data_IF_440459889644
#
_entry.id   IF_440459889644
#
_cell.length_a   1.000
_cell.length_b   1.000
_cell.length_c   1.000
_cell.angle_alpha   90.00
_cell.angle_beta   90.00
_cell.angle_gamma   90.00
#
_symmetry.space_group_name_H-M   'P 1'
#
loop_
_entity.id
_entity.type
_entity.pdbx_description
1 polymer ?
#
# COMPACT_ATOMS: atom_id res chain seq x y z
N UNK A 1 -3.38 -15.56 6.51
CA UNK A 1 -2.66 -14.17 6.71
C UNK A 1 -1.38 -14.21 5.65
N UNK A 2 -1.34 -13.01 5.02
CA UNK A 2 -0.15 -12.63 4.28
C UNK A 2 1.29 -12.37 5.45
N UNK A 3 2.41 -12.77 4.82
CA UNK A 3 4.17 -12.80 5.26
C UNK A 3 4.46 -11.37 4.38
N UNK A 4 5.19 -10.35 5.15
CA UNK A 4 6.14 -9.84 4.32
C UNK A 4 7.61 -10.85 4.30
N UNK A 5 8.29 -11.39 3.49
CA UNK A 5 9.74 -11.52 3.43
C UNK A 5 10.58 -10.63 2.28
N UNK A 6 11.84 -10.81 2.92
CA UNK A 6 12.76 -9.80 2.46
C UNK A 6 14.03 -10.87 2.30
N UNK A 7 14.49 -10.81 1.14
CA UNK A 7 15.55 -11.98 0.58
C UNK A 7 16.69 -11.19 0.36
N UNK A 8 18.15 -12.04 0.56
CA UNK A 8 19.14 -11.47 -0.19
C UNK A 8 19.55 -11.65 -1.97
N UNK A 9 20.40 -11.13 -2.17
CA UNK A 9 20.57 -11.76 -3.20
C UNK A 9 20.79 -12.58 -3.99
N UNK A 10 21.16 -13.52 -2.68
CA UNK A 10 21.18 -14.83 -3.10
C UNK A 10 20.08 -15.91 -2.55
N UNK A 11 18.75 -15.28 -2.39
CA UNK A 11 17.54 -15.82 -2.40
C UNK A 11 17.19 -16.14 -1.10
N UNK A 12 18.02 -15.77 -0.42
CA UNK A 12 18.34 -16.39 1.28
C UNK A 12 17.23 -15.27 2.19
N UNK A 13 16.13 -15.65 3.16
CA UNK A 13 15.89 -14.64 4.31
C UNK A 13 16.22 -14.27 5.10
N UNK A 14 16.37 -12.90 4.85
CA UNK A 14 17.26 -11.79 5.70
C UNK A 14 15.72 -11.32 6.89
N UNK A 15 14.87 -11.30 6.70
CA UNK A 15 13.65 -11.01 7.59
C UNK A 15 12.14 -10.99 7.11
N UNK A 16 11.37 -11.48 8.21
CA UNK A 16 10.00 -11.77 8.37
C UNK A 16 9.16 -11.49 9.20
N UNK A 17 8.00 -10.67 8.78
CA UNK A 17 6.82 -10.46 9.41
C UNK A 17 5.54 -10.75 8.97
N UNK A 18 4.55 -11.18 9.72
CA UNK A 18 3.09 -10.96 9.36
C UNK A 18 2.78 -9.65 9.17
N UNK A 19 2.06 -9.27 7.79
CA UNK A 19 1.27 -8.13 7.57
C UNK A 19 -0.19 -8.16 7.13
N UNK A 20 -0.80 -9.10 7.86
CA UNK A 20 -2.10 -9.82 8.06
C UNK A 20 -2.61 -9.84 6.15
N UNK A 21 -4.16 -9.21 6.21
CA UNK A 21 -4.73 -9.77 4.56
C UNK A 21 -4.27 -8.94 3.43
N UNK A 22 -3.35 -8.99 2.77
CA UNK A 22 -2.92 -8.25 1.81
C UNK A 22 -3.53 -8.96 0.49
N UNK A 23 -4.80 -9.71 0.03
CA UNK A 23 -5.13 -10.28 -0.78
C UNK A 23 -5.55 -9.74 -2.07
N UNK A 24 -5.66 -8.53 -2.27
CA UNK A 24 -4.81 -7.87 -3.48
C UNK A 24 -3.89 -6.79 -3.50
N UNK A 25 -3.66 -6.43 -5.13
CA UNK A 25 -2.50 -5.85 -5.98
C UNK A 25 -1.33 -5.94 -4.91
N UNK A 26 -0.59 -4.33 -5.37
CA UNK A 26 0.74 -3.99 -5.01
C UNK A 26 1.20 -3.24 -4.01
N UNK A 27 2.35 -3.80 -2.88
CA UNK A 27 2.92 -3.23 -1.75
C UNK A 27 3.99 -2.13 -2.14
N UNK A 28 4.44 -1.50 -1.43
CA UNK A 28 5.79 -0.54 -1.81
C UNK A 28 6.46 -0.24 -0.90
N UNK A 29 8.10 -0.12 -0.72
CA UNK A 29 8.44 -0.20 -0.07
C UNK A 29 9.14 1.40 -0.05
N UNK A 30 8.89 2.14 0.99
CA UNK A 30 9.22 3.51 0.81
C UNK A 30 10.74 3.68 1.25
N UNK A 31 11.28 5.07 0.20
CA UNK A 31 12.48 5.23 0.14
C UNK A 31 13.00 5.67 2.04
N UNK A 32 12.51 5.57 3.46
CA UNK A 32 12.42 5.36 4.43
C UNK A 32 12.83 4.05 4.99
N UNK A 33 12.99 2.97 4.06
CA UNK A 33 12.65 1.24 4.18
C UNK A 33 11.42 1.19 4.88
N UNK A 34 10.64 1.83 5.38
CA UNK A 34 8.70 1.24 5.54
C UNK A 34 8.47 0.13 4.41
N UNK A 35 7.60 -0.62 5.03
CA UNK A 35 6.42 -1.10 3.77
C UNK A 35 5.25 -0.13 3.93
N UNK A 36 4.51 -0.42 2.63
CA UNK A 36 2.92 0.36 2.15
C UNK A 36 2.21 -1.01 2.12
N UNK A 37 1.47 -1.56 2.93
CA UNK A 37 0.46 -2.40 2.33
C UNK A 37 -0.85 -2.04 2.57
N UNK A 38 -1.74 -2.22 1.38
CA UNK A 38 -3.07 -2.20 1.09
C UNK A 38 -3.96 -3.53 1.88
N UNK A 39 -5.10 -3.95 2.51
CA UNK A 39 -5.54 -4.67 3.14
C UNK A 39 -6.60 -4.52 2.54
N UNK A 40 -7.32 -5.05 1.60
CA UNK A 40 -8.05 -4.77 0.82
C UNK A 40 -9.31 -5.41 1.12
N UNK A 41 -9.94 -6.29 2.12
CA UNK A 41 -10.55 -6.65 3.00
C UNK A 41 -11.26 -5.80 4.20
N UNK A 42 -10.42 -5.26 4.27
CA UNK A 42 -10.13 -4.49 5.84
C UNK A 42 -10.43 -3.50 5.09
N UNK A 43 -10.48 -2.59 4.24
CA UNK A 43 -10.55 -1.22 3.99
C UNK A 43 -9.80 -0.33 4.59
N UNK A 44 -8.25 -0.79 4.11
CA UNK A 44 -7.47 0.06 4.77
C UNK A 44 -5.88 0.23 4.08
N UNK A 45 -4.83 0.88 4.04
CA UNK A 45 -3.74 0.69 3.75
C UNK A 45 -2.60 0.95 5.02
N UNK A 46 -1.85 0.06 5.45
CA UNK A 46 -1.16 0.15 6.60
C UNK A 46 0.28 0.27 6.39
N UNK A 47 1.41 0.99 7.27
CA UNK A 47 2.45 1.25 6.55
C UNK A 47 3.09 0.60 7.99
N UNK A 48 4.10 -0.40 7.58
CA UNK A 48 4.76 -1.11 8.63
C UNK A 48 6.37 -0.40 8.52
N UNK A 49 6.90 -0.29 9.86
CA UNK A 49 8.41 -0.48 9.75
C UNK A 49 9.17 -1.06 9.39
N UNK A 50 10.57 -1.46 9.65
CA UNK A 50 11.20 -2.12 9.24
C UNK A 50 11.15 -3.59 10.09
N UNK A 51 10.79 -3.46 11.18
CA UNK A 51 10.48 -4.24 12.29
C UNK A 51 9.46 -5.20 12.10
N UNK A 52 8.30 -4.51 11.43
CA UNK A 52 7.01 -5.33 10.99
C UNK A 52 5.81 -4.86 12.20
N UNK A 53 5.89 -3.56 12.67
CA UNK A 53 5.47 -2.53 13.41
C UNK A 53 4.71 -2.00 12.90
N UNK A 54 3.33 -1.87 12.74
CA UNK A 54 2.47 -0.84 12.21
C UNK A 54 2.65 0.83 13.25
N UNK A 55 2.99 1.55 11.93
CA UNK A 55 3.69 3.06 12.48
C UNK A 55 2.24 3.40 11.68
N UNK A 56 1.99 3.75 11.19
CA UNK A 56 0.27 4.63 10.37
C UNK A 56 -0.46 3.67 9.51
N UNK A 57 -1.72 4.20 9.81
CA UNK A 57 -3.33 3.63 9.21
C UNK A 57 -3.90 4.46 8.49
N UNK A 58 -4.16 4.15 7.31
CA UNK A 58 -5.20 4.80 6.49
C UNK A 58 -6.55 4.24 6.27
N UNK A 59 -7.46 4.90 6.18
CA UNK A 59 -8.54 4.29 5.81
C UNK A 59 -9.53 4.22 4.57
N UNK A 60 -9.66 3.07 4.09
CA UNK A 60 -10.08 3.68 2.52
C UNK A 60 -10.25 1.98 2.26
N UNK A 61 -11.83 2.13 1.56
CA UNK A 61 -12.74 1.47 1.41
C UNK A 61 -11.92 0.60 -0.02
N UNK A 62 -11.83 -1.05 0.28
CA UNK A 62 -11.14 -1.91 -1.01
C UNK A 62 -9.90 -1.28 -1.45
N UNK A 63 -9.45 -0.97 -1.21
CA UNK A 63 -7.57 -0.39 -1.78
C UNK A 63 -7.09 -1.47 -2.36
N UNK A 64 -6.73 -1.38 -3.07
CA UNK A 64 -6.14 -2.66 -4.63
C UNK A 64 -4.21 -2.18 -4.90
N UNK A 65 -3.80 -0.72 -4.65
CA UNK A 65 -2.61 -0.74 -4.29
C UNK A 65 -2.10 0.63 -3.54
N UNK A 66 -1.35 0.25 -3.32
CA UNK A 66 -0.18 1.56 -2.43
C UNK A 66 0.74 1.71 -2.58
N UNK A 67 1.36 2.83 -3.22
CA UNK A 67 2.38 3.64 -3.86
C UNK A 67 2.87 5.32 -2.95
N UNK A 68 4.02 5.11 -2.50
CA UNK A 68 4.40 6.15 -2.05
C UNK A 68 5.46 7.18 -2.93
N UNK A 69 4.54 8.78 -3.02
CA UNK A 69 5.51 9.80 -4.09
C UNK A 69 6.45 9.98 -3.09
N UNK A 70 7.40 10.95 -3.91
CA UNK A 70 8.57 11.49 -3.26
C UNK A 70 8.11 12.59 -2.21
N UNK A 71 6.68 12.96 -2.52
CA UNK A 71 6.28 14.79 -1.97
C UNK A 71 5.76 13.99 -0.48
N UNK A 72 6.06 12.30 0.13
CA UNK A 72 5.31 11.98 0.73
C UNK A 72 3.71 11.24 0.69
N UNK A 73 3.68 12.00 -0.28
CA UNK A 73 1.72 11.63 -0.32
C UNK A 73 1.33 9.53 -0.73
N UNK A 74 0.49 9.52 -0.92
CA UNK A 74 0.39 7.98 -1.36
C UNK A 74 -0.82 8.30 -2.36
N UNK A 75 0.10 7.22 -3.77
CA UNK A 75 -1.11 7.36 -4.62
C UNK A 75 -1.82 5.70 -4.50
N UNK A 76 -3.10 5.73 -5.01
CA UNK A 76 -3.68 4.76 -4.46
C UNK A 76 -4.99 3.87 -5.25
N UNK A 77 -4.97 2.68 -5.70
CA UNK A 77 -6.65 2.52 -6.40
C UNK A 77 -7.65 1.93 -5.35
N UNK A 78 -8.57 2.42 -5.82
CA UNK A 78 -9.61 1.81 -5.05
C UNK A 78 -10.99 1.23 -5.79
N UNK A 79 -11.46 0.03 -5.66
CA UNK A 79 -12.25 -0.56 -5.99
C UNK A 79 -14.05 -0.01 -5.28
N UNK A 80 -14.06 0.41 -4.38
CA UNK A 80 -15.05 1.16 -3.85
C UNK A 80 -15.37 2.64 -4.34
N UNK A 81 -16.00 2.91 -5.41
CA UNK A 81 -16.40 3.71 -6.53
C UNK A 81 -14.94 3.48 -7.46
N UNK A 82 -14.62 3.20 -8.57
CA UNK A 82 -13.38 2.57 -9.08
C UNK A 82 -13.09 3.75 -9.88
N UNK A 83 -11.42 4.39 -8.56
CA UNK A 83 -11.05 5.40 -8.94
C UNK A 83 -9.38 5.30 -8.42
N UNK A 84 -8.75 6.34 -8.95
CA UNK A 84 -7.32 6.46 -8.35
C UNK A 84 -7.07 7.48 -7.36
N UNK A 85 -6.71 7.72 -6.84
CA UNK A 85 -6.67 9.02 -5.48
C UNK A 85 -5.07 8.93 -5.15
N UNK A 86 -5.00 10.03 -4.79
CA UNK A 86 -3.40 10.56 -4.61
C UNK A 86 -4.09 10.92 -3.16
N UNK A 87 -3.54 10.69 -2.11
CA UNK A 87 -3.44 11.08 -0.44
C UNK A 87 -2.34 11.70 0.15
N UNK A 88 -2.87 12.45 1.19
CA UNK A 88 -1.97 13.15 2.26
C UNK A 88 -1.05 11.88 3.32
N UNK A 89 0.03 12.05 3.90
CA UNK A 89 0.00 11.04 4.61
C UNK A 89 -0.86 11.16 6.15
N UNK A 90 -1.94 11.45 5.98
CA UNK A 90 -3.02 11.56 7.25
C UNK A 90 -4.40 10.92 6.45
N UNK A 91 -3.96 10.92 5.17
CA UNK A 91 -5.31 9.93 4.52
C UNK A 91 -6.00 10.94 3.76
N UNK A 92 -6.19 12.25 3.97
CA UNK A 92 -6.97 12.80 3.07
C UNK A 92 -6.44 13.08 1.72
N UNK A 93 -7.83 12.84 0.82
CA UNK A 93 -7.81 12.82 -0.56
C UNK A 93 -7.49 14.36 -0.97
N UNK A 94 -6.15 13.89 -1.66
CA UNK A 94 -5.55 15.69 -2.79
C UNK A 94 -6.13 15.79 -4.13
N UNK A 95 -6.07 14.71 -4.70
CA UNK A 95 -6.73 14.55 -6.24
C UNK A 95 -7.35 13.05 -6.18
N UNK A 96 -8.29 13.01 -7.33
CA UNK A 96 -8.83 11.71 -7.59
C UNK A 96 -9.48 12.06 -9.48
N UNK A 97 -8.52 10.51 -9.86
CA UNK A 97 -9.77 10.26 -11.15
C UNK A 97 -10.35 8.80 -11.08
N UNK A 98 -11.94 8.94 -11.33
CA UNK A 98 -12.14 8.24 -11.86
C UNK A 98 -12.18 7.22 -13.16
N UNK A 99 -12.28 5.85 -12.71
CA UNK A 99 -11.83 5.13 -13.77
C UNK A 99 -13.35 4.40 -14.38
N UNK A 100 -13.40 4.11 -15.88
CA UNK A 100 -14.83 3.16 -16.00
C UNK A 100 -14.45 1.71 -15.50
N UNK A 101 -13.84 1.24 -15.51
CA UNK A 101 -13.27 -0.24 -14.66
C UNK A 101 -13.01 0.12 -13.37
N UNK A 102 -12.49 -1.27 -13.29
CA UNK A 102 -11.72 -1.81 -11.96
C UNK A 102 -10.36 -1.69 -11.84
N UNK A 103 -9.76 -0.14 -11.13
CA UNK A 103 -8.34 -0.18 -11.35
C UNK A 103 -7.63 -1.77 -10.28
N UNK A 104 -6.73 -2.11 -10.95
CA UNK A 104 -5.80 -2.93 -10.16
C UNK A 104 -4.66 -2.80 -9.52
N UNK A 105 -4.08 -2.46 -10.58
CA UNK A 105 -2.58 -1.32 -10.22
C UNK A 105 -2.49 -0.13 -10.48
N UNK A 106 -1.70 0.86 -9.33
CA UNK A 106 -1.29 2.49 -9.88
C UNK A 106 0.14 2.14 -9.91
N UNK A 107 0.92 3.25 -10.29
CA UNK A 107 2.43 3.68 -10.39
C UNK A 107 2.54 4.81 -10.64
N UNK A 108 3.73 5.23 -10.41
CA UNK A 108 4.04 6.66 -11.20
C UNK A 108 5.49 6.36 -11.87
N UNK A 109 5.46 7.04 -12.97
CA UNK A 109 6.94 6.60 -13.44
C UNK A 109 7.83 7.99 -13.46
#
# INVERSE_FOLDING_TARGET
>A
GGIFVRLDAQGKEVKSFPVGQSNLGGFDILANGHLLVPQYPHGKIVEFDANGKSVAEINLPLPTAAFGLPNGHILTASQNNPSVLELDRHGKKVWEYQTEGRPWQVKRR
#
